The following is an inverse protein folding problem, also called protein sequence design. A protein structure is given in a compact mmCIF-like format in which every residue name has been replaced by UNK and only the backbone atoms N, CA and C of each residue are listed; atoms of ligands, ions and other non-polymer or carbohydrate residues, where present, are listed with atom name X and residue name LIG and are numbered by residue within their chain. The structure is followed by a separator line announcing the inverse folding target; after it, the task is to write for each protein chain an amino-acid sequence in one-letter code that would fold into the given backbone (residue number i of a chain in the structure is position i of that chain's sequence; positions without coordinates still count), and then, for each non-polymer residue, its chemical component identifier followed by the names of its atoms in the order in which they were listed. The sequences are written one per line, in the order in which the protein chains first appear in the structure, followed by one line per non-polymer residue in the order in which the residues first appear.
data_IF_200200039199
#
_entry.id   IF_200200039199
#
_cell.length_a   1.000
_cell.length_b   1.000
_cell.length_c   1.000
_cell.angle_alpha   90.00
_cell.angle_beta   90.00
_cell.angle_gamma   90.00
#
_symmetry.space_group_name_H-M   'P 1'
#
loop_
_entity.id
_entity.type
_entity.pdbx_description
1 polymer ?
#
# COMPACT_ATOMS: atom_id res chain seq x y z
N UNK A 1 0.80 -10.09 -31.73
CA UNK A 1 2.41 -9.76 -30.54
C UNK A 1 1.93 -8.27 -30.36
N UNK A 2 2.07 -8.76 -28.95
CA UNK A 2 1.51 -7.33 -28.13
C UNK A 2 2.84 -6.44 -28.05
N UNK A 3 2.66 -5.14 -28.71
CA UNK A 3 3.05 -4.03 -28.98
C UNK A 3 4.37 -3.81 -27.68
N UNK A 4 5.19 -3.56 -28.05
CA UNK A 4 7.00 -3.73 -27.44
C UNK A 4 6.40 -2.42 -26.31
N UNK A 5 6.12 -1.53 -26.81
CA UNK A 5 6.12 -0.16 -26.28
C UNK A 5 5.13 0.46 -24.86
N UNK A 6 4.01 -0.67 -25.02
CA UNK A 6 3.10 -0.96 -23.88
C UNK A 6 3.84 -1.59 -22.60
N UNK A 7 4.50 -1.99 -22.27
CA UNK A 7 5.97 -2.91 -21.79
C UNK A 7 6.50 -1.81 -21.02
N UNK A 8 7.33 -0.69 -21.67
CA UNK A 8 7.87 0.31 -21.20
C UNK A 8 7.40 1.29 -20.78
N UNK A 9 5.58 1.25 -20.62
CA UNK A 9 4.80 2.51 -19.68
C UNK A 9 4.32 1.47 -18.79
N UNK A 10 4.87 0.62 -18.05
CA UNK A 10 4.26 0.22 -16.61
C UNK A 10 5.21 0.70 -15.47
N UNK A 11 4.43 1.78 -15.03
CA UNK A 11 4.90 2.31 -13.77
C UNK A 11 4.50 2.03 -13.02
N UNK A 12 4.87 1.04 -11.53
CA UNK A 12 4.67 0.86 -10.30
C UNK A 12 4.39 2.16 -9.67
N UNK A 13 3.81 2.58 -8.27
CA UNK A 13 3.81 3.36 -7.34
C UNK A 13 4.33 2.55 -5.78
N UNK A 14 5.03 2.41 -5.06
CA UNK A 14 4.98 1.76 -4.43
C UNK A 14 4.31 2.26 -3.08
N UNK A 15 4.59 3.38 -3.03
CA UNK A 15 3.58 4.07 -1.87
C UNK A 15 2.44 4.26 -1.90
N UNK A 16 1.75 3.87 -3.25
CA UNK A 16 0.25 3.58 -3.35
C UNK A 16 -0.23 2.06 -2.88
N UNK A 17 0.97 0.94 -3.00
CA UNK A 17 1.10 -0.51 -3.13
C UNK A 17 0.47 -0.80 -1.70
N UNK A 18 1.56 0.38 -0.59
CA UNK A 18 1.90 -0.18 0.58
C UNK A 18 0.78 0.62 1.25
N UNK A 19 -0.10 1.80 0.94
CA UNK A 19 -1.10 2.64 1.15
C UNK A 19 -2.37 1.31 0.89
N UNK A 20 -2.45 0.88 0.19
CA UNK A 20 -3.50 0.18 -0.39
C UNK A 20 -3.66 -1.10 0.53
N UNK A 21 -2.13 -1.36 1.06
CA UNK A 21 -1.97 -3.40 1.97
C UNK A 21 -2.05 -2.58 2.99
N UNK A 22 -2.16 -1.59 3.91
CA UNK A 22 -2.04 -1.26 4.74
C UNK A 22 -3.91 -1.15 5.32
N UNK A 23 -4.79 -0.22 4.42
CA UNK A 23 -6.20 -0.41 4.12
C UNK A 23 -6.55 -1.60 4.11
N UNK A 24 -6.17 -2.73 3.26
CA UNK A 24 -6.52 -3.89 3.51
C UNK A 24 -6.92 -4.63 4.81
N UNK A 25 -5.20 -4.51 5.61
CA UNK A 25 -4.55 -4.68 6.63
C UNK A 25 -5.94 -4.09 7.72
N UNK A 26 -5.87 -2.99 7.51
CA UNK A 26 -6.78 -2.69 8.91
C UNK A 26 -8.36 -2.84 8.56
N UNK A 27 -8.63 -3.05 7.31
CA UNK A 27 -10.40 -3.77 7.17
C UNK A 27 -10.60 -4.83 7.28
N UNK A 28 -9.93 -5.36 6.89
CA UNK A 28 -9.59 -7.07 7.25
C UNK A 28 -9.48 -7.55 8.83
N UNK A 29 -8.82 -6.52 9.71
CA UNK A 29 -8.08 -6.57 11.52
C UNK A 29 -9.90 -6.10 11.51
N UNK A 30 -10.32 -5.24 11.06
CA UNK A 30 -12.00 -4.51 12.28
C UNK A 30 -13.17 -5.76 11.67
N UNK A 31 -13.33 -6.91 10.30
CA UNK A 31 -14.05 -7.40 9.77
C UNK A 31 -14.51 -8.49 11.68
N UNK A 32 -13.99 -9.32 11.99
CA UNK A 32 -13.87 -10.26 13.13
C UNK A 32 -14.80 -9.70 14.38
N UNK A 33 -14.96 -8.77 14.93
CA UNK A 33 -15.68 -7.46 15.78
C UNK A 33 -16.73 -6.98 15.21
N UNK A 34 -16.73 -6.61 14.13
CA UNK A 34 -18.09 -6.83 13.07
C UNK A 34 -19.18 -7.49 13.38
N UNK A 35 -18.58 -8.87 12.84
CA UNK A 35 -18.72 -10.22 12.89
C UNK A 35 -19.83 -10.46 13.53
N UNK A 36 -19.30 -10.23 15.29
CA UNK A 36 -19.73 -10.82 16.29
C UNK A 36 -21.30 -10.00 16.42
N UNK A 37 -21.41 -8.63 16.08
CA UNK A 37 -22.60 -7.74 16.30
C UNK A 37 -24.22 -8.26 15.56
N UNK A 38 -23.41 -9.35 14.20
CA UNK A 38 -24.67 -10.37 13.40
C UNK A 38 -25.05 -11.76 14.15
N UNK A 39 -23.85 -12.31 14.90
CA UNK A 39 -24.15 -13.52 15.19
C UNK A 39 -24.91 -13.88 16.28
N UNK A 40 -24.37 -12.36 17.39
CA UNK A 40 -25.24 -12.38 18.69
C UNK A 40 -26.43 -13.04 18.95
N UNK A 41 -27.10 -11.45 17.94
CA UNK A 41 -28.61 -11.63 17.61
C UNK A 41 -29.32 -12.71 17.09
N UNK A 42 -28.51 -13.40 16.29
CA UNK A 42 -28.69 -14.67 15.65
C UNK A 42 -28.72 -15.70 16.39
N UNK A 43 -28.05 -16.10 17.76
CA UNK A 43 -27.69 -17.02 18.93
C UNK A 43 -28.90 -16.22 19.73
N UNK A 44 -29.05 -15.39 20.16
CA UNK A 44 -30.57 -15.23 21.01
C UNK A 44 -31.71 -15.04 20.43
N UNK A 45 -32.36 -14.98 18.98
CA UNK A 45 -33.23 -15.15 18.71
C UNK A 45 -33.60 -16.43 18.60
N UNK A 46 -32.51 -17.52 18.32
CA UNK A 46 -32.74 -18.82 18.09
C UNK A 46 -32.47 -19.61 19.69
N UNK A 47 -32.40 -19.07 20.70
CA UNK A 47 -32.49 -19.23 22.21
C UNK A 47 -34.17 -19.28 22.46
N UNK A 48 -34.44 -18.11 22.00
CA UNK A 48 -35.83 -17.28 22.10
C UNK A 48 -37.00 -18.36 21.41
N UNK A 49 -36.65 -19.25 20.04
CA UNK A 49 -37.19 -19.64 19.68
C UNK A 49 -36.98 -21.76 19.85
N UNK A 50 -36.02 -21.84 20.81
CA UNK A 50 -36.06 -23.05 21.08
C UNK A 50 -36.87 -24.28 21.00
N UNK A 51 -36.79 -25.42 20.46
CA UNK A 51 -37.94 -26.52 19.86
C UNK A 51 -38.52 -25.87 18.08
N UNK A 52 -38.30 -25.06 18.09
CA UNK A 52 -38.91 -24.70 16.28
C UNK A 52 -37.75 -24.82 15.40
N UNK A 53 -38.21 -25.17 14.02
CA UNK A 53 -37.08 -25.61 13.20
C UNK A 53 -36.39 -24.56 12.96
N UNK A 54 -37.14 -23.34 13.00
CA UNK A 54 -36.80 -21.92 12.52
C UNK A 54 -35.48 -21.61 13.59
N UNK A 55 -35.23 -22.14 15.00
CA UNK A 55 -34.20 -21.74 15.56
C UNK A 55 -32.66 -22.15 15.09
N UNK A 56 -32.79 -23.11 14.18
CA UNK A 56 -31.58 -23.93 13.78
C UNK A 56 -31.13 -23.25 12.87
N UNK A 57 -32.18 -22.92 12.32
CA UNK A 57 -32.09 -21.99 10.76
C UNK A 57 -31.45 -20.78 10.91
N UNK A 58 -31.96 -19.94 11.94
CA UNK A 58 -31.88 -18.97 12.25
C UNK A 58 -30.01 -18.83 13.02
N UNK A 59 -29.79 -19.83 13.94
CA UNK A 59 -28.19 -19.71 14.30
C UNK A 59 -27.45 -20.08 13.28
N UNK A 60 -27.81 -21.32 12.17
CA UNK A 60 -27.38 -21.68 11.02
C UNK A 60 -26.65 -20.50 10.17
N UNK A 61 -27.75 -19.35 10.08
CA UNK A 61 -27.26 -18.64 8.68
C UNK A 61 -26.48 -17.49 9.53
N UNK A 62 -26.16 -17.33 11.13
CA UNK A 62 -25.19 -16.20 11.99
C UNK A 62 -24.27 -17.15 11.34
N UNK A 63 -24.25 -18.77 11.77
CA UNK A 63 -22.81 -19.02 11.71
C UNK A 63 -22.05 -19.08 10.09
N UNK A 64 -22.90 -19.22 9.24
CA UNK A 64 -22.53 -19.19 7.49
C UNK A 64 -21.74 -17.45 7.70
N UNK A 65 -23.00 -16.12 7.72
CA UNK A 65 -22.22 -15.26 7.96
C UNK A 65 -20.85 -15.29 8.72
N UNK A 66 -20.85 -15.51 9.64
CA UNK A 66 -19.48 -15.68 10.10
C UNK A 66 -18.17 -16.16 9.63
N UNK A 67 -18.50 -17.50 9.26
CA UNK A 67 -17.38 -17.80 8.56
C UNK A 67 -17.04 -17.42 6.92
N UNK A 68 -18.01 -16.44 6.28
CA UNK A 68 -18.00 -15.54 5.28
C UNK A 68 -17.04 -14.46 5.33
N UNK A 69 -17.28 -13.41 6.31
CA UNK A 69 -16.86 -12.54 6.78
C UNK A 69 -15.83 -12.82 7.59
N UNK A 70 -15.39 -13.81 8.53
CA UNK A 70 -13.93 -14.16 8.84
C UNK A 70 -12.98 -14.14 7.88
N UNK A 71 -13.37 -15.47 6.84
CA UNK A 71 -12.50 -15.59 5.87
C UNK A 71 -12.00 -14.23 5.16
N UNK A 72 -13.25 -13.14 4.08
CA UNK A 72 -12.98 -12.08 4.05
C UNK A 72 -11.98 -11.32 4.81
N UNK A 73 -11.79 -11.40 6.15
CA UNK A 73 -11.12 -10.68 6.83
C UNK A 73 -9.76 -11.08 6.66
N UNK A 74 -9.53 -12.56 6.63
CA UNK A 74 -8.33 -12.88 6.27
C UNK A 74 -7.75 -12.71 5.10
N UNK A 75 -8.13 -13.03 3.67
CA UNK A 75 -8.56 -12.64 2.40
C UNK A 75 -7.61 -11.23 2.23
N UNK A 76 -8.46 -10.25 3.18
CA UNK A 76 -7.93 -8.69 2.98
C UNK A 76 -7.05 -8.80 3.74
N UNK A 77 -6.40 -9.30 4.80
CA UNK A 77 -4.58 -9.39 5.19
C UNK A 77 -4.07 -10.26 4.65
N UNK A 78 -4.06 -11.11 3.65
CA UNK A 78 -3.57 -11.62 2.95
C UNK A 78 -3.04 -10.85 1.70
N UNK A 79 -3.54 -10.57 1.36
CA UNK A 79 -3.95 -9.43 -0.04
C UNK A 79 -3.00 -7.84 0.54
N UNK A 80 -3.01 -7.33 1.65
CA UNK A 80 -2.79 -6.40 2.08
C UNK A 80 -1.11 -6.49 2.41
N UNK A 81 -0.70 -7.65 3.04
CA UNK A 81 0.39 -8.24 2.79
C UNK A 81 1.21 -8.38 2.05
N UNK A 82 0.85 -8.77 0.84
CA UNK A 82 1.55 -8.79 -0.61
C UNK A 82 1.47 -7.78 -1.24
N UNK A 83 0.74 -6.71 -0.90
CA UNK A 83 0.79 -5.52 -1.20
C UNK A 83 1.95 -5.14 -1.01
N UNK A 84 2.33 -4.76 0.51
CA UNK A 84 3.04 -3.79 1.22
C UNK A 84 4.93 -5.36 1.17
N UNK A 85 4.83 -6.39 0.52
CA UNK A 85 5.89 -6.99 0.70
C UNK A 85 6.12 -6.60 -0.95
N UNK A 86 5.22 -6.12 -1.95
CA UNK A 86 5.73 -6.08 -3.59
C UNK A 86 5.84 -4.63 -3.35
N UNK A 87 5.45 -3.63 -2.79
CA UNK A 87 6.15 -2.37 -2.41
C UNK A 87 7.77 -1.94 -2.09
N UNK A 88 7.92 -3.20 -1.17
CA UNK A 88 8.86 -3.31 -0.47
C UNK A 88 10.23 -3.65 -1.56
N UNK A 89 9.80 -4.72 -2.28
CA UNK A 89 10.44 -5.54 -3.30
C UNK A 89 10.67 -4.28 -4.17
N UNK A 90 9.77 -3.57 -4.70
CA UNK A 90 10.48 -2.21 -5.91
C UNK A 90 11.04 -1.33 -5.15
N UNK A 91 11.17 -0.94 -3.85
CA UNK A 91 12.20 -0.17 -3.49
C UNK A 91 13.72 -0.62 -2.98
N UNK A 92 13.55 -1.92 -2.96
CA UNK A 92 14.52 -2.72 -2.73
C UNK A 92 15.38 -2.68 -4.24
N UNK A 93 14.60 -2.59 -5.33
CA UNK A 93 15.42 -3.45 -6.80
C UNK A 93 16.13 -1.82 -7.10
N UNK A 94 15.60 -0.82 -6.59
CA UNK A 94 15.11 0.21 -7.29
C UNK A 94 16.83 0.85 -6.38
N UNK A 95 16.92 0.19 -5.24
CA UNK A 95 17.96 0.97 -4.43
C UNK A 95 19.08 0.01 -5.04
N UNK A 96 19.09 -1.27 -5.35
CA UNK A 96 20.06 -1.97 -6.07
C UNK A 96 20.77 -1.64 -7.25
N UNK A 97 19.56 -1.57 -8.40
CA UNK A 97 19.99 -0.69 -9.44
C UNK A 97 20.79 1.07 -9.27
N UNK A 98 20.45 1.80 -8.28
CA UNK A 98 21.14 3.06 -7.80
C UNK A 98 22.86 2.83 -7.26
N UNK A 99 22.65 1.20 -6.54
CA UNK A 99 23.75 1.34 -5.78
C UNK A 99 24.41 0.47 -7.06
N UNK A 100 24.43 -0.31 -8.29
CA UNK A 100 25.07 -0.69 -9.04
C UNK A 100 25.61 0.12 -10.43
N UNK A 101 24.85 1.10 -10.42
CA UNK A 101 25.21 2.42 -11.34
C UNK A 101 26.11 3.18 -10.65
N UNK A 102 26.41 3.16 -9.33
CA UNK A 102 26.95 4.63 -9.13
C UNK A 102 28.95 4.15 -9.61
N UNK A 103 29.13 4.66 -10.40
CA UNK A 103 30.73 4.27 -10.71
C UNK A 103 31.66 4.40 -9.68
N UNK A 104 32.31 3.65 -9.11
CA UNK A 104 33.36 3.89 -8.18
C UNK A 104 34.51 4.34 -8.35
N UNK A 105 35.29 4.39 -9.58
CA UNK A 105 35.80 5.21 -10.37
C UNK A 105 35.26 6.67 -10.71
N UNK A 106 34.36 7.05 -10.73
CA UNK A 106 33.82 8.26 -11.14
C UNK A 106 34.82 9.52 -10.49
N UNK A 107 35.45 10.29 -11.11
CA UNK A 107 36.03 11.31 -10.17
C UNK A 107 35.61 12.16 -9.54
N UNK A 108 35.68 12.18 -8.15
CA UNK A 108 35.25 13.11 -7.41
C UNK A 108 35.69 14.79 -8.14
N UNK A 109 34.33 15.54 -8.16
CA UNK A 109 34.52 16.97 -8.89
C UNK A 109 35.79 17.62 -7.84
N UNK A 110 37.54 17.69 -8.28
CA UNK A 110 38.36 18.55 -7.25
C UNK A 110 38.29 19.65 -8.35
N UNK A 111 37.54 20.09 -9.00
CA UNK A 111 37.89 21.04 -9.50
C UNK A 111 36.23 22.27 -9.29
N UNK A 112 36.37 23.36 -8.89
CA UNK A 112 35.48 24.48 -8.80
C UNK A 112 34.98 24.56 -9.93
N UNK A 113 33.11 24.03 -9.97
CA UNK A 113 32.75 24.30 -10.53
C UNK A 113 32.61 25.19 -12.06
N UNK A 114 33.37 24.97 -12.87
CA UNK A 114 33.48 26.18 -14.24
C UNK A 114 32.20 26.88 -14.97
N UNK A 115 31.14 26.25 -14.33
CA UNK A 115 29.65 26.97 -14.55
C UNK A 115 28.73 27.11 -13.23
N UNK A 116 29.77 27.72 -12.25
CA UNK A 116 29.37 28.24 -10.73
C UNK A 116 28.08 27.36 -10.58
N UNK A 117 27.75 26.19 -10.54
CA UNK A 117 26.34 25.87 -10.80
C UNK A 117 26.13 25.51 -8.85
N UNK A 118 25.15 26.05 -8.15
CA UNK A 118 25.13 26.01 -6.62
C UNK A 118 24.14 24.85 -6.50
N UNK A 119 24.41 23.64 -6.42
CA UNK A 119 23.82 22.78 -6.15
C UNK A 119 22.95 22.89 -4.87
N UNK A 120 21.61 23.06 -4.90
CA UNK A 120 20.78 23.13 -4.11
C UNK A 120 19.66 21.50 -3.79
N UNK A 121 20.58 20.54 -2.70
CA UNK A 121 19.66 19.88 -2.67
C UNK A 121 17.74 19.88 -1.98
N UNK A 122 16.95 20.25 -2.48
CA UNK A 122 15.47 21.05 -2.00
C UNK A 122 15.10 21.40 -3.17
N UNK A 123 13.49 21.46 -2.86
CA UNK A 123 12.79 21.98 -4.04
C UNK A 123 13.47 23.45 -4.57
N UNK A 124 13.43 22.96 -6.02
CA UNK A 124 13.67 24.22 -6.67
C UNK A 124 12.48 25.38 -7.11
N UNK A 125 12.87 26.67 -5.95
CA UNK A 125 12.39 27.97 -6.21
C UNK A 125 12.95 28.51 -7.46
N UNK A 126 12.30 28.88 -8.74
CA UNK A 126 13.28 29.61 -9.99
C UNK A 126 14.11 31.18 -8.96
N UNK A 127 15.34 31.16 -8.85
CA UNK A 127 15.96 32.42 -8.95
C UNK A 127 15.58 33.19 -10.42
N UNK A 128 15.13 34.02 -10.69
CA UNK A 128 15.74 35.34 -11.50
C UNK A 128 15.84 36.60 -10.59
N UNK A 129 16.91 37.51 -10.69
CA UNK A 129 17.74 38.07 -11.82
C UNK A 129 18.84 38.88 -10.79
N UNK A 130 19.59 38.49 -11.30
CA UNK A 130 21.21 39.48 -10.88
C UNK A 130 20.88 40.61 -11.50
N UNK A 131 21.75 41.20 -10.37
CA UNK A 131 22.37 42.61 -10.09
C UNK A 131 22.08 43.74 -11.49
N UNK A 132 21.91 45.00 -10.71
CA UNK A 132 22.26 46.22 -11.21
C UNK A 132 22.60 47.19 -10.33
N UNK A 133 24.15 47.70 -10.64
CA UNK A 133 24.57 48.03 -9.30
C UNK A 133 24.33 50.21 -9.32
N UNK A 134 24.45 50.53 -8.16
CA UNK A 134 24.79 52.05 -8.22
C UNK A 134 23.73 53.08 -9.20
N UNK A 135 23.83 53.80 -8.72
CA UNK A 135 23.62 55.59 -8.84
C UNK A 135 23.05 55.97 -7.13
#
# INVERSE_FOLDING_TARGET
MADPDMALAFKVNPAELDGCGQSAQHIGGLIPGETGKITEPCNQAAGGLKGWLTATAIQNCGTNWKTLLDKLGGDMGDVGTKLASSAAYYRQVEQDIHGSMKNPSAPTPSEPDPFNTTFVPGPVKPAGTSAKAAQ
#
